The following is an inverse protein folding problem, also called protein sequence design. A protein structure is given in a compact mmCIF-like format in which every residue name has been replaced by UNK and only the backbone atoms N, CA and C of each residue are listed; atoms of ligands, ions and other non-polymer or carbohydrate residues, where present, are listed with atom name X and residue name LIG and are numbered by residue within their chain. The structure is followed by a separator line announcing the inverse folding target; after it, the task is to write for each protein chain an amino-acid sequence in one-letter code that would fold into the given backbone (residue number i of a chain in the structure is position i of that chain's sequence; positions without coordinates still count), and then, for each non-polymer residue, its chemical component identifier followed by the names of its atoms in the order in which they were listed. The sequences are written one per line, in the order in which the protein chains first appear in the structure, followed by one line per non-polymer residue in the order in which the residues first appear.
data_IF_080710511025
#
_entry.id   IF_080710511025
#
_cell.length_a   1.000
_cell.length_b   1.000
_cell.length_c   1.000
_cell.angle_alpha   90.00
_cell.angle_beta   90.00
_cell.angle_gamma   90.00
#
_symmetry.space_group_name_H-M   'P 1'
#
loop_
_entity.id
_entity.type
_entity.pdbx_description
1 polymer ?
#
# COMPACT_ATOMS: atom_id res chain seq x y z
N UNK A 1 18.24 -6.01 15.42
CA UNK A 1 17.63 -5.90 16.50
C UNK A 1 16.62 -4.99 16.22
N UNK A 2 15.09 -5.33 16.62
CA UNK A 2 13.90 -4.54 16.51
C UNK A 2 13.83 -3.16 17.45
N UNK A 3 13.56 -2.45 17.24
CA UNK A 3 13.53 -1.07 18.02
C UNK A 3 12.29 -1.09 19.33
N UNK A 4 11.84 -2.38 19.82
CA UNK A 4 11.52 -2.69 20.79
C UNK A 4 11.71 -2.14 22.59
N UNK A 5 10.56 -2.16 23.12
CA UNK A 5 10.80 -1.39 24.48
C UNK A 5 10.01 -2.63 25.51
N UNK A 6 10.35 -2.79 26.65
CA UNK A 6 9.86 -3.84 27.89
C UNK A 6 8.43 -3.29 27.42
N UNK A 7 7.74 -2.23 28.07
CA UNK A 7 6.39 -2.00 27.89
C UNK A 7 5.35 -2.76 26.43
N UNK A 8 6.20 -3.02 25.36
CA UNK A 8 5.71 -3.46 24.34
C UNK A 8 5.43 -5.11 24.25
N UNK A 9 6.05 -5.75 25.47
CA UNK A 9 5.85 -7.27 25.18
C UNK A 9 4.53 -7.74 25.70
N UNK A 10 3.20 -6.62 26.28
CA UNK A 10 2.14 -7.40 26.32
C UNK A 10 1.34 -6.78 25.32
N UNK A 11 1.93 -5.87 24.90
CA UNK A 11 0.77 -5.84 23.24
C UNK A 11 1.31 -6.72 22.27
N UNK A 12 2.51 -6.97 22.24
CA UNK A 12 3.13 -8.06 21.07
C UNK A 12 2.29 -9.53 21.31
N UNK A 13 2.40 -10.12 22.70
CA UNK A 13 1.83 -11.22 22.69
C UNK A 13 0.30 -10.99 22.80
N UNK A 14 -0.72 -9.99 22.98
CA UNK A 14 -1.63 -10.12 22.77
C UNK A 14 -1.87 -9.94 21.23
N UNK A 15 -1.80 -9.03 20.33
CA UNK A 15 -1.74 -9.40 19.15
C UNK A 15 -1.51 -10.37 18.42
N UNK A 16 0.02 -11.03 18.74
CA UNK A 16 0.30 -12.63 18.20
C UNK A 16 -0.70 -13.55 18.32
N UNK A 17 -1.41 -13.60 19.73
CA UNK A 17 -2.31 -14.74 20.08
C UNK A 17 -3.63 -14.51 18.93
N UNK A 18 -3.78 -13.29 18.98
CA UNK A 18 -5.37 -12.72 18.23
C UNK A 18 -5.05 -13.04 16.58
N UNK A 19 -3.95 -13.34 16.29
CA UNK A 19 -3.39 -13.63 14.71
C UNK A 19 -3.02 -12.85 14.08
N UNK A 20 -2.65 -11.44 14.23
CA UNK A 20 -1.80 -10.23 13.89
C UNK A 20 -1.23 -10.97 13.19
N UNK A 21 -0.29 -10.47 12.28
CA UNK A 21 0.87 -10.50 11.73
C UNK A 21 2.13 -9.89 11.98
N UNK A 22 3.37 -9.61 12.08
CA UNK A 22 4.83 -9.28 12.23
C UNK A 22 4.16 -7.99 12.11
N UNK A 23 4.07 -7.52 11.00
CA UNK A 23 4.32 -5.90 10.21
C UNK A 23 2.81 -5.16 11.54
N UNK A 24 1.86 -5.60 11.41
CA UNK A 24 0.71 -5.16 12.23
C UNK A 24 1.02 -5.11 13.71
N UNK A 25 1.76 -5.82 14.38
CA UNK A 25 2.33 -6.18 15.67
C UNK A 25 3.22 -4.90 16.15
N UNK A 26 4.44 -4.68 14.81
CA UNK A 26 5.15 -3.25 14.84
C UNK A 26 4.52 -1.91 14.84
N UNK A 27 3.48 -1.84 14.03
CA UNK A 27 2.78 -0.95 13.81
C UNK A 27 1.89 -0.82 15.03
N UNK A 28 1.15 -1.34 15.85
CA UNK A 28 0.51 -1.41 17.43
C UNK A 28 1.49 -1.12 18.33
N UNK A 29 2.58 -0.96 18.06
CA UNK A 29 4.08 -0.94 18.62
C UNK A 29 4.71 0.41 18.66
N UNK A 30 3.73 1.26 17.62
CA UNK A 30 4.04 2.56 16.97
C UNK A 30 5.89 2.53 16.62
N UNK A 31 6.35 1.40 16.36
CA UNK A 31 7.36 1.55 15.66
C UNK A 31 7.62 2.74 13.89
N UNK A 32 8.34 3.46 13.83
CA UNK A 32 7.85 4.56 13.16
C UNK A 32 9.56 3.95 11.93
N UNK A 33 10.22 3.28 12.63
CA UNK A 33 11.74 2.84 11.60
C UNK A 33 11.48 2.07 10.62
N UNK A 34 10.65 3.10 9.46
CA UNK A 34 11.18 1.97 8.05
C UNK A 34 11.68 0.38 7.76
N UNK A 35 12.69 0.61 8.14
CA UNK A 35 13.84 -0.51 7.70
C UNK A 35 13.05 -1.66 8.79
N UNK A 36 12.32 -1.58 9.73
CA UNK A 36 11.87 -2.49 10.45
C UNK A 36 10.77 -3.30 9.76
N UNK A 37 10.30 -2.65 8.97
CA UNK A 37 9.07 -3.39 8.10
C UNK A 37 9.85 -4.32 6.72
N UNK A 38 11.02 -3.41 6.46
CA UNK A 38 11.23 -4.47 5.19
C UNK A 38 12.02 -5.38 5.40
N UNK A 39 12.14 -6.17 6.71
CA UNK A 39 12.85 -7.29 7.00
C UNK A 39 11.36 -8.43 6.43
N UNK A 40 12.50 -9.59 6.24
CA UNK A 40 11.42 -10.85 6.35
C UNK A 40 10.37 -10.63 7.03
N UNK A 41 9.10 -11.01 6.53
CA UNK A 41 8.14 -10.94 7.63
C UNK A 41 8.04 -12.42 8.97
N UNK A 42 9.15 -13.58 8.19
CA UNK A 42 9.25 -14.99 9.28
C UNK A 42 10.46 -14.27 10.17
N UNK A 43 11.21 -13.47 9.59
CA UNK A 43 12.32 -13.01 10.37
C UNK A 43 11.99 -11.89 11.75
N UNK A 44 10.80 -10.89 11.00
CA UNK A 44 10.46 -10.00 12.35
C UNK A 44 9.72 -11.47 12.68
N UNK A 45 8.83 -11.93 12.60
CA UNK A 45 7.71 -12.71 13.54
C UNK A 45 8.86 -13.18 14.54
N UNK A 46 9.81 -14.13 14.09
CA UNK A 46 11.03 -14.59 14.93
C UNK A 46 11.41 -13.77 16.25
N UNK A 47 12.22 -12.51 15.56
CA UNK A 47 12.45 -11.62 16.65
C UNK A 47 11.45 -10.90 17.54
N UNK A 48 10.44 -11.43 17.21
CA UNK A 48 9.08 -10.48 18.22
C UNK A 48 9.04 -11.85 18.90
N UNK A 49 8.43 -12.76 18.66
CA UNK A 49 8.43 -14.18 19.61
C UNK A 49 9.78 -14.50 20.66
N UNK A 50 11.28 -14.19 20.12
CA UNK A 50 12.24 -14.21 20.60
C UNK A 50 12.15 -12.96 21.84
N UNK A 51 11.78 -11.82 21.69
CA UNK A 51 12.02 -10.88 22.80
C UNK A 51 10.73 -10.84 23.53
N UNK A 52 9.63 -11.53 23.65
CA UNK A 52 8.72 -11.66 24.37
C UNK A 52 9.32 -13.38 25.33
N UNK A 53 9.69 -14.41 24.89
CA UNK A 53 10.38 -15.29 25.84
C UNK A 53 11.72 -15.14 26.91
N UNK A 54 12.41 -13.84 25.94
CA UNK A 54 13.74 -13.75 27.01
C UNK A 54 13.21 -13.24 28.50
N UNK A 55 12.00 -12.26 28.31
CA UNK A 55 11.24 -12.53 29.86
C UNK A 55 10.94 -13.77 30.74
N UNK A 56 10.59 -14.53 30.37
CA UNK A 56 10.28 -16.04 31.19
C UNK A 56 11.05 -16.44 31.63
N UNK A 57 12.73 -16.39 30.79
CA UNK A 57 13.42 -17.06 31.95
C UNK A 57 13.97 -16.15 32.60
N UNK A 58 14.07 -14.42 32.71
CA UNK A 58 14.47 -13.68 33.63
C UNK A 58 14.03 -14.09 34.94
N UNK A 59 12.25 -14.26 35.32
CA UNK A 59 11.73 -14.02 36.44
C UNK A 59 11.87 -14.96 37.25
N UNK A 60 12.30 -16.45 36.41
CA UNK A 60 12.55 -17.78 37.23
C UNK A 60 13.99 -17.85 38.25
N UNK A 61 14.63 -16.42 37.84
CA UNK A 61 16.24 -16.60 38.91
C UNK A 61 16.10 -15.39 39.53
N UNK A 62 15.53 -14.37 40.15
CA UNK A 62 15.50 -13.64 41.23
C UNK A 62 14.74 -14.34 42.05
N UNK A 63 14.42 -15.21 42.70
CA UNK A 63 13.83 -16.25 43.67
C UNK A 63 14.68 -17.11 44.48
N UNK A 64 15.89 -17.41 44.25
CA UNK A 64 16.66 -18.49 44.77
C UNK A 64 17.82 -17.90 45.02
N UNK A 65 18.16 -16.74 45.91
CA UNK A 65 18.74 -16.46 46.39
C UNK A 65 19.09 -15.68 47.80
N UNK A 66 18.95 -16.47 48.96
CA UNK A 66 18.46 -15.90 50.15
C UNK A 66 19.39 -17.31 51.84
N UNK A 67 20.59 -16.45 51.97
CA UNK A 67 20.99 -17.26 53.24
C UNK A 67 21.75 -18.52 53.64
N UNK A 68 22.74 -18.61 53.73
CA UNK A 68 23.70 -18.89 54.75
C UNK A 68 25.37 -18.94 54.20
N UNK A 69 25.98 -18.34 55.09
CA UNK A 69 26.82 -18.11 55.98
C UNK A 69 28.11 -18.84 55.55
N UNK A 70 29.42 -18.31 55.27
CA UNK A 70 31.24 -18.55 55.05
C UNK A 70 31.13 -19.54 57.26
N UNK A 71 32.71 -20.16 57.16
CA UNK A 71 33.76 -20.22 56.69
C UNK A 71 34.84 -21.33 56.43
N UNK A 72 35.41 -20.88 55.45
CA UNK A 72 37.36 -20.80 56.13
C UNK A 72 37.87 -22.29 55.17
N UNK A 73 38.85 -22.15 54.76
CA UNK A 73 40.43 -22.71 55.33
C UNK A 73 40.31 -24.29 53.88
N UNK A 74 41.65 -23.69 53.03
CA UNK A 74 42.74 -24.11 52.73
C UNK A 74 43.29 -25.32 52.29
N UNK A 75 43.96 -25.47 51.13
CA UNK A 75 45.57 -25.95 50.51
C UNK A 75 45.10 -27.08 49.47
N UNK A 76 45.53 -27.10 48.40
CA UNK A 76 46.68 -27.89 47.98
C UNK A 76 45.89 -28.76 47.17
N UNK A 77 46.59 -29.04 45.63
CA UNK A 77 47.86 -30.12 44.89
C UNK A 77 46.98 -31.21 44.09
N UNK A 78 47.23 -31.19 42.55
CA UNK A 78 47.38 -31.65 41.87
C UNK A 78 48.07 -32.73 41.95
N UNK A 79 48.73 -34.06 40.86
CA UNK A 79 48.30 -33.95 39.38
C UNK A 79 48.02 -35.63 39.13
N UNK A 80 47.27 -35.17 37.88
CA UNK A 80 47.89 -36.49 36.89
C UNK A 80 47.43 -38.24 36.75
N UNK A 81 47.10 -38.46 35.29
CA UNK A 81 47.58 -39.69 34.73
C UNK A 81 46.40 -40.57 34.32
N UNK A 82 46.53 -39.94 32.76
CA UNK A 82 45.65 -40.59 31.82
C UNK A 82 46.33 -42.27 31.50
N UNK A 83 46.01 -43.05 30.26
CA UNK A 83 45.14 -43.82 30.44
C UNK A 83 45.16 -45.36 30.38
N UNK A 84 45.10 -45.98 29.39
CA UNK A 84 43.99 -46.41 27.77
C UNK A 84 43.37 -47.99 28.54
N UNK A 85 42.95 -48.39 27.00
CA UNK A 85 42.68 -49.21 26.00
C UNK A 85 41.74 -50.48 26.31
N UNK A 86 41.19 -51.26 25.39
CA UNK A 86 41.32 -52.33 24.93
C UNK A 86 40.50 -53.37 25.08
N UNK A 87 39.14 -53.74 24.15
CA UNK A 87 38.67 -54.89 23.14
C UNK A 87 38.23 -55.74 23.95
N UNK A 88 37.52 -56.56 23.44
CA UNK A 88 36.93 -58.01 22.67
C UNK A 88 35.76 -58.63 22.93
N UNK A 89 34.63 -58.56 21.81
CA UNK A 89 34.23 -59.43 21.28
C UNK A 89 33.76 -61.21 21.76
N UNK A 90 32.79 -61.12 22.07
CA UNK A 90 32.37 -62.20 21.32
C UNK A 90 30.88 -62.76 21.41
N UNK A 91 30.08 -63.55 20.52
CA UNK A 91 28.98 -64.45 19.68
C UNK A 91 28.35 -65.12 20.97
N UNK A 92 26.79 -65.35 20.88
CA UNK A 92 26.13 -65.94 20.00
C UNK A 92 25.26 -66.18 20.95
N UNK A 93 23.89 -66.36 20.44
CA UNK A 93 22.93 -67.12 20.16
C UNK A 93 21.74 -67.63 21.38
N UNK A 94 20.35 -67.28 20.99
CA UNK A 94 19.39 -68.02 21.20
C UNK A 94 18.23 -67.51 21.84
N UNK A 95 17.10 -67.45 20.98
CA UNK A 95 15.45 -67.56 21.00
C UNK A 95 14.57 -67.19 22.54
N UNK A 96 13.19 -66.84 22.05
CA UNK A 96 12.58 -66.81 22.98
C UNK A 96 11.86 -65.32 22.30
N UNK A 97 10.63 -65.51 21.87
CA UNK A 97 9.58 -64.41 21.92
C UNK A 97 9.02 -64.43 23.04
N UNK A 98 9.11 -62.39 23.20
CA UNK A 98 7.90 -61.42 23.59
C UNK A 98 7.91 -60.42 22.72
N UNK A 99 6.57 -60.39 22.33
CA UNK A 99 6.36 -58.79 21.97
C UNK A 99 6.01 -57.69 22.95
N UNK A 100 6.67 -56.75 22.96
CA UNK A 100 6.56 -55.91 23.86
C UNK A 100 7.28 -54.31 23.46
N UNK A 101 5.41 -53.73 22.51
CA UNK A 101 5.46 -52.79 22.10
C UNK A 101 6.21 -51.59 22.20
N UNK A 102 7.51 -51.52 22.18
CA UNK A 102 7.89 -49.73 22.64
C UNK A 102 7.45 -48.60 21.62
N UNK A 103 6.59 -48.11 22.20
CA UNK A 103 6.04 -46.55 21.82
C UNK A 103 7.41 -46.08 21.75
N UNK A 104 7.55 -45.81 20.02
CA UNK A 104 8.74 -44.73 19.52
C UNK A 104 7.61 -43.30 19.87
N UNK A 105 8.18 -42.65 20.69
CA UNK A 105 8.09 -41.15 21.18
C UNK A 105 8.12 -40.51 19.84
N UNK A 106 7.71 -40.63 19.02
CA UNK A 106 8.27 -40.08 17.33
C UNK A 106 8.59 -38.26 18.32
N UNK A 107 9.31 -37.62 18.08
CA UNK A 107 9.68 -36.27 18.40
C UNK A 107 8.85 -35.75 17.09
N UNK A 108 7.74 -35.21 17.19
CA UNK A 108 6.37 -34.48 16.90
C UNK A 108 7.40 -33.10 16.43
N UNK A 109 8.20 -32.87 14.93
CA UNK A 109 8.24 -31.65 14.61
C UNK A 109 7.35 -30.82 14.51
N UNK A 110 7.60 -29.51 15.06
CA UNK A 110 6.88 -28.75 15.17
C UNK A 110 6.13 -28.30 13.22
N UNK A 111 4.79 -28.80 12.97
CA UNK A 111 4.17 -28.27 11.37
C UNK A 111 4.47 -27.31 11.72
N UNK A 112 4.96 -26.19 10.75
CA UNK A 112 4.99 -25.08 10.17
C UNK A 112 3.31 -24.78 10.21
N UNK A 113 2.87 -23.99 11.04
CA UNK A 113 1.44 -23.83 10.86
C UNK A 113 1.54 -22.86 9.59
N UNK A 114 1.14 -22.75 8.64
CA UNK A 114 0.62 -22.23 7.33
C UNK A 114 -0.11 -20.67 7.87
N UNK A 115 0.80 -19.75 7.42
CA UNK A 115 0.40 -18.23 8.24
C UNK A 115 -0.83 -17.78 8.05
N UNK A 116 -1.70 -17.84 8.84
CA UNK A 116 -3.34 -17.49 8.94
C UNK A 116 -3.37 -16.15 9.04
N UNK A 117 -3.96 -15.62 7.94
CA UNK A 117 -4.23 -14.34 7.42
C UNK A 117 -4.62 -13.29 8.34
N UNK A 118 -3.72 -12.05 8.47
CA UNK A 118 -3.85 -11.23 9.86
C UNK A 118 -5.01 -10.94 10.02
N UNK A 119 -5.62 -11.21 10.86
CA UNK A 119 -6.91 -10.10 11.37
C UNK A 119 -6.92 -8.60 11.25
N UNK A 120 -6.03 -7.92 11.26
CA UNK A 120 -5.83 -6.41 11.02
C UNK A 120 -6.25 -6.19 9.98
N UNK A 121 -4.57 -6.83 8.89
CA UNK A 121 -4.76 -5.53 7.73
C UNK A 121 -5.17 -6.75 6.69
N UNK A 122 -6.30 -7.73 6.90
CA UNK A 122 -6.70 -8.98 5.97
C UNK A 122 -5.39 -9.40 5.07
N UNK A 123 -4.61 -9.63 5.32
CA UNK A 123 -3.36 -10.06 4.27
C UNK A 123 -2.44 -9.05 3.70
N UNK A 124 -3.51 -7.33 3.79
CA UNK A 124 -1.92 -6.77 3.15
C UNK A 124 -0.73 -6.42 3.19
N UNK A 125 -0.43 -6.51 4.57
CA UNK A 125 1.11 -6.41 4.75
C UNK A 125 1.70 -7.40 5.02
N UNK A 126 1.06 -8.80 4.70
CA UNK A 126 1.63 -10.23 4.36
C UNK A 126 2.32 -10.30 3.04
N UNK A 127 1.35 -10.92 2.40
CA UNK A 127 1.64 -11.47 0.79
C UNK A 127 1.42 -9.98 -0.33
N UNK A 128 0.45 -9.54 0.14
CA UNK A 128 0.31 -8.12 -0.68
C UNK A 128 1.86 -6.90 -0.75
N UNK A 129 2.32 -7.44 0.11
CA UNK A 129 3.41 -6.28 0.48
C UNK A 129 4.80 -7.18 0.42
N UNK A 130 5.13 -8.13 -0.68
CA UNK A 130 5.98 -8.76 -1.17
C UNK A 130 6.69 -8.77 -2.65
N UNK A 131 8.00 -9.28 -2.71
CA UNK A 131 8.09 -8.85 -4.17
C UNK A 131 7.49 -9.19 -5.37
N UNK A 132 6.45 -10.56 -5.45
CA UNK A 132 5.55 -10.77 -6.38
C UNK A 132 5.00 -9.75 -6.71
N UNK A 133 4.38 -9.40 -5.28
CA UNK A 133 3.62 -7.69 -5.67
C UNK A 133 4.05 -6.97 -6.68
N UNK A 134 5.27 -6.70 -6.24
CA UNK A 134 5.89 -5.80 -6.78
C UNK A 134 6.17 -5.54 -8.36
N UNK A 135 6.47 -6.73 -8.72
CA UNK A 135 6.93 -7.63 -10.15
C UNK A 135 4.88 -7.00 -10.79
N UNK A 136 4.09 -7.92 -10.18
CA UNK A 136 2.54 -7.41 -10.73
C UNK A 136 2.22 -5.96 -10.95
N UNK A 137 2.73 -4.95 -10.34
CA UNK A 137 2.44 -3.50 -9.81
C UNK A 137 3.61 -3.16 -11.30
N UNK A 138 5.12 -3.10 -11.25
CA UNK A 138 5.51 -2.81 -12.59
C UNK A 138 5.67 -3.50 -13.30
N UNK A 139 4.76 -4.61 -13.74
CA UNK A 139 4.14 -5.36 -15.12
C UNK A 139 3.04 -4.06 -15.61
N UNK A 140 2.23 -4.07 -14.87
CA UNK A 140 1.08 -3.23 -15.34
C UNK A 140 1.43 -1.75 -15.61
N UNK A 141 2.34 -0.93 -14.82
CA UNK A 141 2.75 0.48 -15.31
C UNK A 141 3.14 -0.33 -16.67
N UNK A 142 4.29 -1.04 -16.89
CA UNK A 142 5.10 -1.15 -18.20
C UNK A 142 3.76 -1.23 -19.69
N UNK A 143 3.13 -1.79 -19.36
CA UNK A 143 2.15 -2.25 -20.28
C UNK A 143 1.11 -1.14 -20.52
N UNK A 144 0.88 0.09 -19.98
CA UNK A 144 0.29 1.20 -19.88
C UNK A 144 1.21 2.21 -20.47
N UNK A 145 2.43 1.96 -20.98
CA UNK A 145 3.19 2.74 -21.07
C UNK A 145 3.43 4.22 -21.52
N UNK A 146 3.60 5.03 -20.39
CA UNK A 146 3.54 6.23 -19.84
C UNK A 146 5.03 6.42 -20.24
N UNK A 147 5.41 7.61 -20.45
CA UNK A 147 6.42 8.29 -20.20
C UNK A 147 6.66 9.52 -18.50
N UNK A 148 7.63 8.58 -17.55
CA UNK A 148 8.03 9.23 -16.41
C UNK A 148 8.95 9.38 -15.91
N UNK A 149 9.33 10.59 -15.23
CA UNK A 149 10.85 10.06 -14.48
C UNK A 149 10.52 9.73 -13.28
N UNK A 150 9.73 10.10 -12.65
CA UNK A 150 9.69 9.64 -10.70
C UNK A 150 7.78 9.14 -11.14
N UNK A 151 7.58 8.07 -10.28
CA UNK A 151 6.60 8.04 -9.58
C UNK A 151 5.68 8.26 -8.16
N UNK A 152 4.67 8.73 -7.84
CA UNK A 152 3.54 8.53 -7.05
C UNK A 152 3.47 7.11 -6.13
N UNK A 153 3.52 6.12 -5.60
CA UNK A 153 2.75 5.29 -5.16
C UNK A 153 1.33 5.69 -3.84
N UNK A 154 0.07 4.99 -4.43
CA UNK A 154 -1.01 5.53 -3.59
C UNK A 154 -1.50 4.16 -3.62
N UNK A 155 -2.42 4.17 -2.02
CA UNK A 155 -3.20 2.71 -2.09
C UNK A 155 -4.54 2.84 -1.63
N UNK A 156 -5.59 2.72 -1.85
CA UNK A 156 -6.61 2.69 -2.06
C UNK A 156 -7.09 1.48 -1.02
N UNK A 157 -7.85 1.32 0.27
CA UNK A 157 -7.48 0.11 1.02
C UNK A 157 -9.36 0.18 1.25
N UNK A 158 -9.92 -1.48 2.07
CA UNK A 158 -10.98 -1.30 2.15
C UNK A 158 -11.30 -0.69 3.53
N UNK A 159 -13.10 -0.46 3.56
CA UNK A 159 -13.10 0.28 4.81
C UNK A 159 -13.24 -0.33 5.88
N UNK A 160 -13.42 -1.41 6.10
CA UNK A 160 -13.82 -2.86 7.01
C UNK A 160 -12.11 -2.72 7.85
N UNK A 161 -11.45 -2.67 6.94
CA UNK A 161 -9.61 -2.25 7.87
C UNK A 161 -9.78 -1.54 9.01
N UNK A 162 -10.64 -0.57 8.99
CA UNK A 162 -11.14 0.72 10.36
C UNK A 162 -11.29 -0.10 11.27
N UNK A 163 -12.79 -0.38 10.83
CA UNK A 163 -13.23 -1.49 11.83
C UNK A 163 -12.29 -2.47 12.65
N UNK A 164 -11.64 -3.38 11.84
CA UNK A 164 -10.66 -4.38 12.60
C UNK A 164 -9.51 -3.62 13.11
N UNK A 165 -8.50 -2.78 12.88
CA UNK A 165 -7.65 -2.13 13.42
C UNK A 165 -8.20 -1.35 14.72
N UNK A 166 -9.58 -0.59 14.88
CA UNK A 166 -10.24 -0.38 15.68
C UNK A 166 -10.70 -1.19 16.84
N UNK A 167 -10.80 -2.56 16.51
CA UNK A 167 -11.19 -3.42 17.23
C UNK A 167 -9.97 -4.56 17.83
N UNK A 168 -8.83 -4.39 17.05
CA UNK A 168 -7.15 -4.66 17.51
C UNK A 168 -7.25 -4.05 18.71
N UNK A 169 -7.35 -2.49 18.13
CA UNK A 169 -7.09 -1.43 19.34
C UNK A 169 -7.25 -1.90 20.73
N UNK A 170 -8.78 -1.80 20.49
CA UNK A 170 -9.82 -1.56 21.90
C UNK A 170 -9.02 -3.10 22.65
N UNK A 171 -8.49 -4.49 22.18
CA UNK A 171 -8.22 -5.48 22.76
C UNK A 171 -7.13 -5.14 23.22
N UNK A 172 -5.97 -4.75 23.18
CA UNK A 172 -4.55 -4.36 23.64
C UNK A 172 -5.28 -3.02 24.58
N UNK A 173 -6.09 -1.94 24.53
CA UNK A 173 -6.07 -0.60 25.46
C UNK A 173 -6.01 -1.42 26.69
N UNK A 174 -6.97 -2.63 27.28
CA UNK A 174 -7.47 -2.67 28.26
C UNK A 174 -6.41 -3.12 28.93
N UNK A 175 -5.38 -3.85 28.20
CA UNK A 175 -3.91 -4.17 28.88
C UNK A 175 -3.25 -3.47 29.28
N UNK A 176 -2.98 -2.26 27.99
CA UNK A 176 -2.07 -1.07 28.44
C UNK A 176 -2.80 -0.12 29.38
N UNK A 177 -3.75 -0.05 29.67
CA UNK A 177 -4.74 0.28 30.79
C UNK A 177 -4.63 0.11 32.25
N UNK A 178 -4.03 -1.30 32.33
CA UNK A 178 -4.51 -2.23 33.53
C UNK A 178 -2.52 -2.07 34.09
N UNK A 179 -1.80 -1.44 32.74
CA UNK A 179 0.11 -1.56 32.95
C UNK A 179 0.32 -0.18 33.01
N UNK A 180 -0.85 0.97 33.23
CA UNK A 180 -0.17 2.24 33.19
C UNK A 180 0.16 2.99 31.87
N UNK A 181 0.32 1.95 30.94
CA UNK A 181 1.10 2.31 29.21
C UNK A 181 0.54 3.91 28.95
N UNK A 182 0.74 4.72 28.52
CA UNK A 182 0.10 6.24 28.06
C UNK A 182 0.86 5.35 26.29
N UNK A 183 -0.31 5.01 25.32
CA UNK A 183 -0.21 4.89 23.78
C UNK A 183 -1.12 5.29 23.44
N UNK A 184 -1.45 6.43 22.58
CA UNK A 184 -2.76 6.87 21.82
C UNK A 184 -2.95 5.79 20.50
N UNK A 185 -4.05 5.95 20.25
CA UNK A 185 -4.53 5.30 18.98
C UNK A 185 -4.46 6.35 17.70
N UNK A 186 -3.80 7.58 17.63
CA UNK A 186 -3.26 8.17 16.87
C UNK A 186 -1.82 8.45 16.42
N UNK A 187 -0.74 7.53 17.74
CA UNK A 187 0.29 7.25 17.25
C UNK A 187 1.21 5.36 16.54
N UNK A 188 -0.89 5.09 16.27
CA UNK A 188 -0.25 3.68 15.50
C UNK A 188 0.14 4.04 14.17
N UNK A 189 0.93 3.44 13.19
CA UNK A 189 0.97 3.80 11.82
C UNK A 189 0.35 3.00 11.36
N UNK A 190 0.06 3.81 10.22
CA UNK A 190 -1.37 3.39 9.30
C UNK A 190 -0.60 2.24 8.34
N UNK A 191 -1.90 1.46 8.23
CA UNK A 191 -1.47 0.14 7.31
C UNK A 191 -0.93 0.87 5.69
N UNK A 192 -1.76 1.54 5.55
CA UNK A 192 -1.37 2.65 4.10
C UNK A 192 0.03 3.10 4.15
N UNK A 193 0.36 3.75 5.56
CA UNK A 193 2.26 3.83 5.14
C UNK A 193 3.09 2.86 5.21
N UNK A 194 2.79 2.13 6.31
CA UNK A 194 3.80 0.66 5.74
C UNK A 194 3.78 -0.09 4.97
N UNK A 195 2.26 -0.24 4.08
CA UNK A 195 2.59 -0.72 2.64
C UNK A 195 3.68 0.39 1.71
N UNK A 196 3.14 1.42 2.18
CA UNK A 196 4.56 2.76 1.18
C UNK A 196 5.42 2.30 1.01
N UNK A 197 6.00 2.15 2.78
CA UNK A 197 7.26 2.16 3.11
C UNK A 197 7.89 0.87 2.52
N UNK A 198 7.29 -0.48 2.29
CA UNK A 198 7.85 -1.40 2.07
C UNK A 198 8.27 -1.69 0.49
N UNK A 199 6.94 -1.20 0.16
CA UNK A 199 6.61 -1.41 -1.54
C UNK A 199 6.93 -0.37 -2.26
N UNK A 200 7.41 0.82 -1.81
CA UNK A 200 8.26 1.74 -2.98
C UNK A 200 9.63 1.17 -3.37
N UNK A 201 10.38 0.74 -2.28
CA UNK A 201 11.83 0.45 -2.64
C UNK A 201 11.75 -0.59 -3.54
N UNK A 202 10.74 -1.73 -3.31
CA UNK A 202 10.77 -3.10 -4.36
C UNK A 202 10.15 -2.25 -5.61
N UNK A 203 8.82 -1.91 -6.10
CA UNK A 203 8.28 -1.21 -6.95
C UNK A 203 9.51 -0.25 -7.58
N UNK A 204 10.37 0.52 -6.92
CA UNK A 204 11.58 1.24 -7.54
C UNK A 204 12.62 0.66 -8.54
N UNK A 205 12.90 -0.49 -8.01
CA UNK A 205 13.89 -1.58 -8.56
C UNK A 205 13.11 -2.45 -10.08
N UNK A 206 11.76 -2.57 -9.70
CA UNK A 206 11.34 -3.37 -11.02
C UNK A 206 11.15 -2.23 -11.83
N UNK A 207 11.16 -1.20 -12.04
CA UNK A 207 10.77 0.25 -12.61
C UNK A 207 11.93 0.28 -13.32
N UNK A 208 13.41 -0.31 -13.01
CA UNK A 208 14.80 0.14 -13.36
C UNK A 208 15.21 1.19 -12.27
N UNK A 209 14.82 1.54 -11.53
CA UNK A 209 14.96 2.50 -10.23
C UNK A 209 14.65 3.82 -10.29
N UNK A 210 13.40 3.97 -11.04
CA UNK A 210 12.46 5.14 -10.76
C UNK A 210 12.41 5.63 -9.24
N UNK A 211 12.65 6.71 -9.47
CA UNK A 211 12.56 7.62 -7.47
C UNK A 211 10.56 7.50 -7.72
N UNK A 212 10.52 6.91 -6.55
CA UNK A 212 9.05 6.85 -5.59
C UNK A 212 8.94 8.03 -5.31
N UNK A 213 8.18 9.23 -5.42
CA UNK A 213 8.38 10.67 -4.58
C UNK A 213 6.84 10.91 -4.19
N UNK A 214 6.69 11.96 -3.18
CA UNK A 214 5.43 12.23 -2.82
C UNK A 214 4.63 13.13 -3.56
N UNK A 215 5.26 13.59 -4.30
CA UNK A 215 4.83 14.65 -5.16
C UNK A 215 5.39 14.29 -6.78
N UNK A 216 4.50 13.76 -7.47
CA UNK A 216 5.08 13.30 -8.64
C UNK A 216 3.34 13.47 -9.41
N UNK A 217 4.30 14.04 -10.76
CA UNK A 217 2.84 13.70 -11.71
C UNK A 217 2.08 12.55 -12.58
N UNK A 218 3.29 11.85 -12.15
CA UNK A 218 2.68 9.92 -12.77
C UNK A 218 2.64 9.29 -11.06
N UNK A 219 0.90 9.17 -11.54
CA UNK A 219 0.75 8.18 -9.75
C UNK A 219 0.32 6.68 -10.40
N UNK A 220 1.00 5.69 -9.62
CA UNK A 220 0.22 4.37 -9.71
C UNK A 220 -0.46 3.97 -8.47
N UNK A 221 -1.73 4.31 -8.64
CA UNK A 221 -2.56 3.70 -7.38
C UNK A 221 -3.06 1.97 -7.38
N UNK A 222 -2.78 1.56 -5.88
CA UNK A 222 -3.40 0.11 -6.03
C UNK A 222 -4.61 0.07 -5.20
N UNK A 223 -5.73 -0.43 -6.10
CA UNK A 223 -6.92 -0.77 -5.02
C UNK A 223 -7.22 -2.51 -4.22
N UNK A 224 -7.44 -2.25 -3.24
CA UNK A 224 -7.42 -3.58 -2.64
C UNK A 224 -8.89 -3.79 -2.03
N UNK A 225 -9.51 -5.20 -2.19
CA UNK A 225 -11.08 -5.49 -1.92
C UNK A 225 -10.82 -6.64 -1.08
N UNK A 226 -12.13 -6.55 -0.32
CA UNK A 226 -11.92 -7.74 0.84
C UNK A 226 -13.62 -8.22 0.61
N UNK A 227 -14.19 -8.50 0.28
CA UNK A 227 -15.66 -9.13 0.07
C UNK A 227 -16.01 -10.07 1.46
N UNK A 228 -15.19 -10.99 1.70
CA UNK A 228 -15.45 -11.85 3.35
C UNK A 228 -15.63 -11.01 3.89
N UNK A 229 -15.55 -9.77 4.42
CA UNK A 229 -15.53 -8.87 5.88
C UNK A 229 -16.48 -7.77 5.18
N UNK A 230 -17.20 -7.58 4.33
CA UNK A 230 -17.39 -6.24 3.92
C UNK A 230 -18.73 -5.75 5.02
N UNK A 231 -19.44 -7.33 5.42
CA UNK A 231 -20.57 -6.73 6.30
C UNK A 231 -19.73 -6.22 7.86
N UNK A 232 -18.54 -6.57 8.06
CA UNK A 232 -17.96 -5.73 9.00
C UNK A 232 -18.17 -4.22 9.34
N UNK A 233 -18.52 -3.32 8.29
CA UNK A 233 -19.13 -1.50 8.19
C UNK A 233 -20.78 -1.89 8.74
N UNK A 234 -21.20 -2.84 8.68
CA UNK A 234 -22.90 -2.69 8.47
C UNK A 234 -23.65 -1.90 9.71
N UNK A 235 -23.07 -2.30 11.16
CA UNK A 235 -23.23 -1.84 11.97
C UNK A 235 -23.26 -0.28 12.61
N UNK A 236 -22.45 0.12 11.97
CA UNK A 236 -22.24 1.03 11.83
C UNK A 236 -23.19 2.22 11.71
N UNK A 237 -24.10 1.88 10.21
CA UNK A 237 -24.61 2.41 9.79
C UNK A 237 -25.96 2.87 10.94
N UNK A 238 -26.17 1.33 11.79
CA UNK A 238 -27.43 1.73 12.60
C UNK A 238 -26.91 2.69 14.06
N UNK A 239 -25.61 2.01 14.17
CA UNK A 239 -24.78 2.95 15.60
C UNK A 239 -24.88 4.38 14.91
N UNK A 240 -24.48 4.86 14.16
CA UNK A 240 -24.25 6.61 13.67
C UNK A 240 -24.70 6.85 12.13
N UNK A 241 -25.70 6.79 12.24
CA UNK A 241 -26.81 6.63 11.45
C UNK A 241 -26.23 8.30 10.46
N UNK A 242 -25.95 9.03 11.12
CA UNK A 242 -25.56 10.65 10.55
C UNK A 242 -24.19 10.64 9.80
N UNK A 243 -23.61 9.33 9.39
CA UNK A 243 -21.96 9.63 9.03
C UNK A 243 -22.47 8.51 7.46
N UNK A 244 -23.52 8.27 6.98
CA UNK A 244 -23.96 7.28 6.15
C UNK A 244 -24.87 7.53 5.42
N UNK A 245 -24.80 8.95 4.74
CA UNK A 245 -26.17 9.84 3.96
C UNK A 245 -26.23 9.05 2.61
N UNK A 246 -26.90 8.48 1.85
CA UNK A 246 -27.04 8.12 0.57
C UNK A 246 -26.42 9.51 -0.57
N UNK A 247 -25.98 8.88 -1.29
CA UNK A 247 -25.53 9.58 -2.09
C UNK A 247 -25.65 8.70 -3.63
N UNK A 248 -26.35 9.66 -4.45
CA UNK A 248 -26.80 8.99 -5.88
C UNK A 248 -25.59 8.40 -6.58
N UNK A 249 -24.45 9.28 -6.28
CA UNK A 249 -23.35 9.33 -7.49
C UNK A 249 -22.17 8.04 -6.40
N UNK A 250 -22.36 7.62 -5.55
CA UNK A 250 -21.02 7.12 -4.86
C UNK A 250 -21.44 5.52 -5.15
N UNK A 251 -20.74 4.77 -5.38
CA UNK A 251 -20.28 2.75 -5.43
C UNK A 251 -20.81 2.01 -4.00
N UNK A 252 -20.44 2.96 -2.71
CA UNK A 252 -20.50 2.34 -1.27
C UNK A 252 -20.84 3.49 -0.39
N UNK A 253 -21.53 3.47 -0.06
CA UNK A 253 -22.35 4.09 1.44
C UNK A 253 -21.09 4.04 2.27
N UNK A 254 -20.10 2.73 2.79
CA UNK A 254 -18.97 2.59 3.97
C UNK A 254 -18.15 3.41 3.19
N UNK A 255 -17.73 4.62 2.75
CA UNK A 255 -16.71 4.39 2.27
C UNK A 255 -15.05 4.83 3.82
N UNK A 256 -14.14 4.84 3.78
CA UNK A 256 -13.01 4.73 4.57
C UNK A 256 -13.28 6.26 5.58
N UNK A 257 -13.44 7.03 4.77
CA UNK A 257 -13.83 8.40 5.58
C UNK A 257 -15.00 8.42 6.35
N UNK A 258 -16.21 7.85 5.77
CA UNK A 258 -17.47 7.78 7.00
C UNK A 258 -17.39 6.40 7.96
N UNK A 259 -16.44 5.34 7.52
CA UNK A 259 -16.23 4.68 8.42
C UNK A 259 -15.10 5.22 9.59
N UNK A 260 -14.31 6.20 9.79
CA UNK A 260 -13.43 6.72 10.46
C UNK A 260 -14.27 7.39 11.38
N UNK A 261 -15.27 8.54 10.72
CA UNK A 261 -15.87 9.68 10.95
C UNK A 261 -17.39 8.15 12.16
N UNK A 262 -17.37 7.75 11.93
CA UNK A 262 -18.35 7.23 12.96
C UNK A 262 -17.62 6.47 13.79
N UNK A 263 -16.52 5.71 13.82
CA UNK A 263 -15.82 5.39 14.82
C UNK A 263 -15.42 6.37 15.94
N UNK A 264 -14.79 7.03 15.27
CA UNK A 264 -14.39 8.26 16.30
C UNK A 264 -15.85 8.84 17.39
N UNK A 265 -17.32 8.65 16.40
CA UNK A 265 -18.51 8.92 17.69
C UNK A 265 -18.86 8.14 18.22
N UNK A 266 -18.70 7.00 18.03
CA UNK A 266 -19.62 6.25 19.02
C UNK A 266 -18.43 5.82 19.90
N UNK A 267 -19.19 5.28 21.20
CA UNK A 267 -18.05 4.68 22.41
C UNK A 267 -17.16 3.55 22.33
N UNK A 268 -16.68 2.62 22.73
CA UNK A 268 -15.85 1.87 22.96
C UNK A 268 -17.19 0.56 23.60
N UNK A 269 -17.91 0.95 24.31
CA UNK A 269 -19.06 0.09 24.94
C UNK A 269 -20.12 -0.11 23.98
N UNK A 270 -21.05 0.93 22.69
CA UNK A 270 -21.31 0.84 21.52
C UNK A 270 -20.34 0.17 20.81
N UNK A 271 -19.28 0.05 20.65
CA UNK A 271 -18.55 -0.84 19.30
C UNK A 271 -18.81 -2.27 20.09
N UNK A 272 -18.24 -2.48 21.26
CA UNK A 272 -18.27 -3.82 21.58
C UNK A 272 -19.60 -4.90 22.00
N UNK A 273 -20.61 -4.01 21.56
CA UNK A 273 -22.08 -4.20 21.38
C UNK A 273 -22.06 -5.48 20.53
N UNK A 274 -21.34 -4.25 19.27
CA UNK A 274 -22.01 -5.05 17.97
C UNK A 274 -20.71 -5.72 16.84
N UNK A 275 -19.32 -5.59 17.83
CA UNK A 275 -18.00 -5.89 17.42
C UNK A 275 -17.35 -7.42 17.87
N UNK A 276 -17.02 -8.26 17.25
CA UNK A 276 -15.99 -9.28 18.59
C UNK A 276 -14.75 -8.17 18.71
N UNK A 277 -14.02 -8.69 19.96
CA UNK A 277 -12.90 -7.56 19.97
C UNK A 277 -12.14 -8.88 20.67
N UNK A 278 -10.76 -9.41 20.25
CA UNK A 278 -10.53 -9.54 18.91
C UNK A 278 -11.40 -9.87 17.51
N UNK A 279 -10.81 -9.26 16.48
CA UNK A 279 -11.78 -9.56 15.27
C UNK A 279 -11.68 -10.93 15.06
N UNK A 280 -13.21 -11.80 14.26
CA UNK A 280 -12.79 -13.01 13.62
C UNK A 280 -11.83 -13.01 12.93
N UNK A 281 -10.80 -14.00 12.66
CA UNK A 281 -10.08 -14.75 11.94
C UNK A 281 -10.39 -14.78 10.50
N UNK A 282 -10.30 -13.69 9.33
CA UNK A 282 -10.75 -14.14 8.19
C UNK A 282 -10.08 -15.61 7.39
N UNK A 283 -10.63 -15.94 6.40
CA UNK A 283 -10.28 -17.02 5.73
C UNK A 283 -9.49 -16.91 4.70
N UNK A 284 -9.81 -15.70 3.93
CA UNK A 284 -9.03 -15.24 2.77
C UNK A 284 -8.24 -13.81 2.80
N UNK A 285 -7.31 -13.62 2.16
CA UNK A 285 -6.24 -12.27 2.15
C UNK A 285 -7.33 -11.40 1.47
N UNK A 286 -7.24 -10.10 1.55
CA UNK A 286 -7.49 -8.54 0.70
C UNK A 286 -6.86 -9.44 -1.38
N UNK A 287 -7.60 -8.81 -1.71
CA UNK A 287 -7.24 -8.96 -3.59
C UNK A 287 -7.30 -7.88 -4.17
N UNK A 288 -5.96 -7.62 -5.05
CA UNK A 288 -5.72 -6.58 -5.67
C UNK A 288 -6.95 -6.33 -6.69
N UNK A 289 -8.17 -5.32 -6.57
CA UNK A 289 -8.88 -5.44 -7.91
C UNK A 289 -8.45 -4.61 -8.64
N UNK A 290 -7.50 -3.56 -8.31
CA UNK A 290 -7.60 -2.62 -9.57
C UNK A 290 -5.71 -2.22 -9.15
N UNK A 291 -4.78 -1.84 -10.19
CA UNK A 291 -3.76 -1.43 -10.16
C UNK A 291 -3.93 -0.12 -11.50
N UNK A 292 -4.57 1.13 -11.16
CA UNK A 292 -4.28 2.16 -12.18
C UNK A 292 -3.14 3.08 -12.63
N UNK A 293 -3.04 3.50 -13.55
CA UNK A 293 -1.81 4.47 -13.59
C UNK A 293 -2.43 5.40 -14.23
N UNK A 294 -2.05 6.78 -13.97
CA UNK A 294 -2.95 7.76 -14.07
C UNK A 294 -1.81 9.11 -14.10
N UNK A 295 -1.91 10.05 -14.93
CA UNK A 295 -1.08 11.17 -15.38
C UNK A 295 -1.64 12.46 -14.96
N UNK A 296 -1.29 13.36 -14.18
CA UNK A 296 -1.90 14.50 -14.08
C UNK A 296 -1.55 15.52 -15.08
N UNK A 297 -2.58 15.86 -15.59
CA UNK A 297 -3.10 17.00 -16.80
C UNK A 297 -1.75 17.92 -16.90
N UNK A 298 -1.35 17.71 -18.31
CA UNK A 298 -0.33 19.06 -18.84
C UNK A 298 -0.86 19.84 -19.25
N UNK A 299 -0.48 20.89 -20.09
CA UNK A 299 -1.38 22.41 -20.91
C UNK A 299 -0.06 22.03 -21.71
N UNK A 300 -0.78 22.53 -23.16
CA UNK A 300 -0.10 22.75 -24.23
C UNK A 300 -0.46 24.52 -24.42
N UNK A 301 0.31 25.41 -24.97
CA UNK A 301 -0.38 26.59 -25.11
C UNK A 301 0.24 26.93 -26.63
N UNK A 302 -0.51 28.13 -26.78
CA UNK A 302 0.06 28.60 -28.45
C UNK A 302 -1.00 29.88 -28.71
N UNK A 303 -0.53 30.31 -29.84
CA UNK A 303 -1.38 30.85 -30.74
C UNK A 303 -1.78 30.70 -32.01
N UNK A 304 -3.24 31.01 -32.60
CA UNK A 304 -3.62 30.45 -33.49
C UNK A 304 -3.79 32.04 -35.10
N UNK A 305 -3.88 31.78 -35.53
CA UNK A 305 -4.48 32.16 -37.23
C UNK A 305 -5.73 31.42 -37.54
N UNK A 306 -6.95 32.39 -37.99
CA UNK A 306 -7.58 31.47 -38.81
C UNK A 306 -8.28 32.34 -39.61
N UNK A 307 -7.70 31.24 -41.59
CA UNK A 307 -7.97 32.34 -42.36
C UNK A 307 -9.31 32.35 -43.15
N UNK A 308 -9.77 31.19 -42.64
CA UNK A 308 -11.39 30.57 -43.57
C UNK A 308 -12.17 31.07 -43.06
N UNK A 309 -13.39 31.24 -43.68
CA UNK A 309 -14.73 32.02 -43.07
C UNK A 309 -15.57 31.10 -42.67
N UNK A 310 -15.22 30.13 -42.47
CA UNK A 310 -16.64 28.76 -42.75
C UNK A 310 -15.53 27.88 -41.72
N UNK A 311 -15.09 28.57 -40.84
CA UNK A 311 -14.52 27.40 -39.49
C UNK A 311 -15.02 27.85 -38.48
N UNK A 312 -15.65 27.14 -37.64
CA UNK A 312 -15.79 27.92 -36.38
C UNK A 312 -14.72 27.85 -35.51
N UNK A 313 -14.70 28.47 -34.19
CA UNK A 313 -13.96 27.80 -33.15
C UNK A 313 -13.94 27.04 -32.68
N UNK A 314 -15.13 26.28 -32.17
CA UNK A 314 -15.16 24.90 -31.70
C UNK A 314 -16.28 24.22 -32.14
N UNK A 315 -16.39 23.14 -32.34
CA UNK A 315 -17.71 22.32 -32.97
C UNK A 315 -19.10 22.74 -32.77
N UNK A 316 -19.23 22.84 -33.86
CA UNK A 316 -20.70 23.56 -34.13
C UNK A 316 -22.10 22.48 -34.18
N UNK A 317 -22.34 22.37 -33.50
CA UNK A 317 -23.82 21.51 -33.22
C UNK A 317 -25.27 22.26 -32.31
N UNK A 318 -25.77 22.00 -33.27
CA UNK A 318 -27.35 22.38 -33.20
C UNK A 318 -28.53 21.26 -32.97
N UNK A 319 -28.74 21.15 -32.27
CA UNK A 319 -30.15 19.92 -31.91
C UNK A 319 -29.26 18.39 -32.02
N UNK A 320 -28.39 18.47 -31.77
CA UNK A 320 -27.59 17.20 -31.60
C UNK A 320 -27.35 17.23 -33.27
N UNK A 321 -27.13 17.97 -34.16
CA UNK A 321 -26.56 17.87 -35.55
C UNK A 321 -25.47 18.52 -35.53
N UNK A 322 -24.33 18.00 -36.78
CA UNK A 322 -23.42 18.60 -36.80
C UNK A 322 -23.57 19.39 -38.01
N UNK A 323 -23.06 20.98 -37.78
CA UNK A 323 -22.81 22.16 -38.90
C UNK A 323 -22.19 22.01 -39.52
N UNK A 324 -20.76 22.02 -39.16
CA UNK A 324 -19.86 22.37 -39.91
C UNK A 324 -18.65 21.02 -39.59
N UNK A 325 -17.87 20.67 -40.85
CA UNK A 325 -17.55 19.57 -40.63
C UNK A 325 -15.84 19.16 -40.09
N UNK A 326 -15.36 20.83 -39.53
CA UNK A 326 -14.32 21.17 -38.55
C UNK A 326 -14.49 22.00 -37.68
N UNK A 327 -13.70 22.65 -36.87
CA UNK A 327 -13.24 23.55 -36.05
C UNK A 327 -12.07 23.67 -35.47
N UNK A 328 -12.00 24.78 -35.42
CA UNK A 328 -10.21 25.35 -34.88
C UNK A 328 -9.48 24.57 -34.27
N UNK A 329 -10.56 24.25 -32.66
CA UNK A 329 -10.86 23.68 -31.60
C UNK A 329 -9.76 21.84 -32.20
N UNK A 330 -10.58 21.22 -33.13
CA UNK A 330 -10.40 20.24 -33.49
C UNK A 330 -9.09 19.81 -34.47
N UNK A 331 -9.08 21.05 -34.80
CA UNK A 331 -7.66 20.82 -36.15
C UNK A 331 -6.66 21.05 -35.50
N UNK A 332 -6.31 21.67 -34.19
CA UNK A 332 -5.51 21.55 -32.79
C UNK A 332 -5.62 20.26 -32.49
N UNK A 333 -6.13 19.96 -31.97
CA UNK A 333 -6.50 19.11 -30.91
C UNK A 333 -5.98 17.52 -31.60
N UNK A 334 -6.36 17.39 -32.83
CA UNK A 334 -6.00 15.99 -32.78
C UNK A 334 -4.70 15.51 -33.35
N UNK A 335 -3.96 16.22 -33.73
CA UNK A 335 -2.24 15.93 -33.87
C UNK A 335 -1.69 16.41 -32.62
N UNK A 336 -2.45 16.91 -31.68
CA UNK A 336 -1.51 17.18 -30.09
C UNK A 336 -1.94 16.14 -29.29
N UNK A 337 -2.88 15.38 -29.54
CA UNK A 337 -3.55 14.09 -28.52
C UNK A 337 -2.56 13.14 -29.36
N UNK A 338 -2.62 13.09 -30.34
CA UNK A 338 -1.59 11.99 -31.06
C UNK A 338 -0.26 11.96 -30.38
N UNK A 339 -0.03 13.46 -30.66
CA UNK A 339 1.91 13.49 -30.54
C UNK A 339 2.11 12.83 -28.60
N UNK A 340 1.17 13.50 -28.02
CA UNK A 340 1.19 13.20 -26.00
C UNK A 340 0.12 12.32 -26.11
N UNK A 341 -0.25 11.34 -26.94
CA UNK A 341 -1.09 10.32 -26.17
C UNK A 341 -1.87 10.27 -25.44
N UNK A 342 -2.54 11.78 -25.43
CA UNK A 342 -3.91 12.12 -24.16
C UNK A 342 -5.20 11.36 -24.63
N UNK A 343 -5.92 10.98 -23.35
CA UNK A 343 -6.97 10.18 -23.68
C UNK A 343 -8.11 11.65 -23.81
N UNK A 344 -7.52 12.93 -23.32
CA UNK A 344 -8.49 13.57 -23.76
C UNK A 344 -8.30 15.22 -23.40
N UNK A 345 -9.35 15.83 -23.85
CA UNK A 345 -8.50 17.74 -23.60
C UNK A 345 -9.74 18.53 -23.07
N UNK A 346 -8.90 19.83 -22.78
CA UNK A 346 -10.00 21.07 -22.21
C UNK A 346 -9.40 22.13 -23.48
N UNK A 347 -10.09 22.50 -24.20
CA UNK A 347 -9.58 24.01 -25.00
C UNK A 347 -10.33 25.30 -24.33
N UNK A 348 -9.13 26.17 -24.49
CA UNK A 348 -9.60 27.12 -23.47
C UNK A 348 -8.83 28.52 -24.64
N UNK A 349 -9.56 29.70 -24.84
CA UNK A 349 -9.17 30.71 -25.95
C UNK A 349 -9.38 32.14 -25.64
N UNK A 350 -8.15 33.13 -25.48
CA UNK A 350 -8.81 34.19 -25.46
C UNK A 350 -9.55 34.87 -26.21
N UNK A 351 -10.95 34.69 -25.76
CA UNK A 351 -11.97 35.09 -26.44
C UNK A 351 -12.59 34.03 -27.51
N UNK A 352 -13.34 34.44 -28.21
CA UNK A 352 -14.40 33.91 -29.48
C UNK A 352 -14.58 34.62 -30.79
N UNK A 353 -14.21 34.19 -31.87
CA UNK A 353 -14.85 34.75 -32.84
C UNK A 353 -15.94 33.61 -33.78
N UNK A 354 -16.85 34.26 -34.72
CA UNK A 354 -17.89 34.04 -35.09
C UNK A 354 -17.16 33.24 -36.31
N UNK A 355 -17.75 31.95 -37.36
CA UNK A 355 -17.38 31.51 -38.36
C UNK A 355 -16.58 32.14 -39.46
N UNK A 356 -17.54 33.28 -39.60
CA UNK A 356 -17.05 34.41 -40.62
C UNK A 356 -16.10 35.32 -40.51
N UNK A 357 -15.50 34.91 -39.53
CA UNK A 357 -14.21 36.03 -38.92
C UNK A 357 -13.22 35.75 -38.56
N UNK A 358 -12.24 36.42 -39.42
CA UNK A 358 -10.61 35.84 -39.95
C UNK A 358 -10.01 35.88 -38.49
N UNK A 359 -9.23 35.45 -37.93
CA UNK A 359 -8.13 35.81 -36.88
C UNK A 359 -7.00 36.20 -37.65
N UNK A 360 -6.45 37.53 -37.63
CA UNK A 360 -5.22 37.38 -38.53
C UNK A 360 -4.03 38.42 -37.13
N UNK A 361 -2.93 38.50 -37.85
CA UNK A 361 -1.67 39.33 -37.57
C UNK A 361 -1.04 38.30 -36.15
N UNK A 362 -1.05 38.44 -34.63
CA UNK A 362 -0.17 37.74 -34.14
C UNK A 362 -0.93 36.46 -33.26
N UNK A 363 -2.01 36.14 -33.94
CA UNK A 363 -2.89 34.88 -33.88
C UNK A 363 -3.79 35.36 -32.70
N UNK A 364 -4.87 34.25 -32.14
CA UNK A 364 -5.10 34.45 -31.43
C UNK A 364 -4.67 33.34 -30.28
N UNK A 365 -4.52 33.68 -28.59
CA UNK A 365 -3.93 33.01 -27.81
C UNK A 365 -5.03 31.55 -27.21
N UNK A 366 -4.35 30.49 -27.22
CA UNK A 366 -5.33 29.66 -26.44
C UNK A 366 -3.83 28.58 -25.36
N UNK A 367 -4.70 27.92 -24.86
CA UNK A 367 -4.71 26.66 -24.13
C UNK A 367 -5.17 25.35 -23.76
N UNK A 368 -4.64 23.82 -24.45
CA UNK A 368 -4.89 23.21 -24.18
C UNK A 368 -4.60 22.52 -22.92
N UNK A 369 -5.60 22.20 -22.22
CA UNK A 369 -5.52 20.69 -20.94
C UNK A 369 -5.20 19.56 -21.96
N UNK A 370 -4.37 19.00 -21.68
CA UNK A 370 -4.40 17.15 -21.89
C UNK A 370 -4.14 16.76 -20.10
N UNK A 371 -5.60 15.40 -20.94
CA UNK A 371 -5.99 14.99 -19.59
C UNK A 371 -5.36 13.48 -20.09
N UNK A 372 -4.85 12.83 -18.45
CA UNK A 372 -4.20 11.74 -18.77
C UNK A 372 -2.91 11.30 -20.03
N UNK A 373 -2.15 12.40 -20.29
CA UNK A 373 -0.94 11.82 -21.46
C UNK A 373 -0.26 10.89 -21.05
N UNK A 374 0.23 9.86 -21.61
CA UNK A 374 0.80 9.20 -21.96
C UNK A 374 2.45 9.52 -22.15
N UNK A 375 2.37 10.48 -22.87
CA UNK A 375 3.80 11.19 -22.95
C UNK A 375 4.17 12.74 -22.85
N UNK A 376 4.59 13.65 -22.09
CA UNK A 376 5.00 14.56 -21.55
C UNK A 376 5.85 15.55 -21.73
N UNK A 377 6.45 15.00 -22.34
CA UNK A 377 7.92 16.01 -23.33
C UNK A 377 8.11 15.76 -24.82
N UNK A 378 8.22 16.37 -25.34
CA UNK A 378 8.22 16.42 -26.94
C UNK A 378 9.89 17.02 -26.82
N UNK A 379 10.68 16.80 -28.22
CA UNK A 379 11.80 17.09 -28.38
C UNK A 379 11.28 18.48 -28.80
N UNK A 380 12.70 19.40 -29.02
CA UNK A 380 12.58 20.68 -29.94
C UNK A 380 12.26 20.21 -31.63
N UNK A 381 12.77 19.26 -32.15
CA UNK A 381 12.47 18.66 -33.43
C UNK A 381 10.74 18.58 -33.54
N UNK A 382 10.81 16.88 -32.45
CA UNK A 382 9.08 16.77 -32.64
C UNK A 382 7.95 17.60 -31.93
N UNK A 383 8.36 18.81 -31.38
CA UNK A 383 7.27 20.56 -31.75
C UNK A 383 7.43 21.04 -32.38
N UNK A 384 8.37 20.80 -33.32
CA UNK A 384 8.76 21.72 -34.79
C UNK A 384 7.93 20.80 -35.57
N UNK A 385 7.90 19.48 -36.02
CA UNK A 385 7.27 18.81 -36.30
C UNK A 385 5.67 18.66 -36.31
N UNK A 386 5.09 18.90 -34.88
CA UNK A 386 3.85 19.23 -34.58
C UNK A 386 3.19 20.28 -35.22
N UNK A 387 3.91 21.34 -35.28
CA UNK A 387 3.68 22.75 -35.68
C UNK A 387 3.33 22.63 -37.33
N UNK A 388 4.65 21.71 -37.64
CA UNK A 388 4.40 22.05 -39.64
C UNK A 388 3.15 20.42 -39.82
N UNK A 389 3.05 19.77 -39.06
CA UNK A 389 1.67 18.86 -39.20
C UNK A 389 0.85 19.78 -38.98
N UNK A 390 0.24 20.84 -38.29
CA UNK A 390 -0.77 20.95 -38.44
C UNK A 390 -1.04 22.30 -39.04
N UNK A 391 0.03 22.89 -39.82
CA UNK A 391 0.28 24.12 -41.09
C UNK A 391 -0.09 23.20 -42.41
N UNK A 392 0.72 22.31 -42.55
CA UNK A 392 0.44 21.33 -43.99
C UNK A 392 -0.76 20.99 -44.11
N UNK A 393 -1.41 20.47 -43.39
CA UNK A 393 -2.71 19.69 -43.17
C UNK A 393 -4.08 20.67 -43.35
N UNK A 394 -4.12 22.04 -42.85
CA UNK A 394 -4.60 23.54 -43.65
C UNK A 394 -4.34 24.07 -43.95
N UNK A 395 -3.24 24.50 -44.27
CA UNK A 395 -2.48 25.34 -45.00
C UNK A 395 -3.31 26.54 -45.93
N UNK A 396 -4.87 26.35 -45.76
CA UNK A 396 -5.71 27.44 -46.18
C UNK A 396 -6.63 27.76 -45.29
N UNK A 397 -6.62 27.37 -44.02
CA UNK A 397 -7.52 27.49 -43.26
C UNK A 397 -7.12 28.04 -42.04
N UNK A 398 -5.94 27.53 -41.39
CA UNK A 398 -5.39 27.68 -39.98
C UNK A 398 -3.61 27.62 -40.29
N UNK A 399 -3.42 28.76 -39.25
CA UNK A 399 -1.71 28.33 -39.12
C UNK A 399 -1.35 28.61 -37.03
N UNK A 400 -0.83 27.42 -36.77
CA UNK A 400 -0.78 27.49 -35.05
C UNK A 400 0.77 27.97 -34.94
N UNK A 401 1.27 28.18 -34.16
CA UNK A 401 2.35 28.64 -33.03
C UNK A 401 1.78 28.00 -32.21
N UNK A 402 2.84 26.96 -31.98
CA UNK A 402 2.79 26.16 -30.37
C UNK A 402 3.66 26.65 -29.60
N UNK A 403 3.90 27.26 -28.25
CA UNK A 403 4.95 27.68 -27.54
C UNK A 403 4.26 26.76 -25.89
N UNK A 404 5.58 26.20 -25.29
CA UNK A 404 5.55 25.75 -24.34
C UNK A 404 5.96 26.54 -23.25
N UNK A 405 5.45 26.51 -21.93
CA UNK A 405 5.86 27.51 -20.79
C UNK A 405 6.87 26.68 -20.08
N UNK A 406 8.22 27.33 -20.55
CA UNK A 406 9.30 26.89 -19.92
C UNK A 406 9.68 26.44 -18.46
#
# INVERSE_FOLDING_TARGET
MLPLKEKDKPIIRKLLSSGCCARCVLRFCCVTLQAAYRKPPQDTLRELRAFVHDAENGETRESAEGNGETPDAAAAAEPAGDPPSKRAKLERVGTGAAEEEEEEDAAVEPKEEEPSVCVSCLGVLQELCGPTHAVKIAERVKAEKYEFDTLLLSVSLPAQLCVREHSCWLHVKKEMREKSLAVDKDDLVQVKETFKWVMQGAVAQELGGVPVVIRSLFEVGVEFTHPETDADCHFLATACASCFKSNRNKRSVFTRMAVVKALEKISDAVFLKHYSSPPAAPTSSCSTENIQCLHLAIFVAGRYNKFSRSLPQTPWVIDGERRMESSVEELIAAPVLSSFRADGFNFSSSGREDVDVRTLGNGRPFAMELLDPHRTKLSHVEMKQLQEVVFITHSQSIIIIISFPS
#
